data_IF_089767755152
#
_entry.id   IF_089767755152
#
_cell.length_a   1.000
_cell.length_b   1.000
_cell.length_c   1.000
_cell.angle_alpha   90.00
_cell.angle_beta   90.00
_cell.angle_gamma   90.00
#
_symmetry.space_group_name_H-M   'P 1'
#
loop_
_entity.id
_entity.type
_entity.pdbx_description
1 polymer ?
#
# COMPACT_ATOMS: atom_id res chain seq x y z
N UNK A 1 -15.56 48.23 2.28
CA UNK A 1 -14.98 47.46 1.78
C UNK A 1 -15.27 45.73 2.55
N UNK A 2 -15.94 45.18 2.12
CA UNK A 2 -16.64 43.87 2.58
C UNK A 2 -15.91 42.61 2.11
N UNK A 3 -14.76 42.51 2.69
CA UNK A 3 -14.39 40.61 2.26
C UNK A 3 -15.00 39.93 1.84
N UNK A 4 -14.36 39.78 0.60
CA UNK A 4 -15.36 38.44 0.13
C UNK A 4 -14.96 37.10 0.88
N UNK A 5 -16.20 36.72 1.48
CA UNK A 5 -15.69 35.33 2.39
C UNK A 5 -16.38 34.45 0.74
N UNK A 6 -15.61 33.42 0.71
CA UNK A 6 -15.15 32.17 -0.07
C UNK A 6 -15.92 31.57 0.63
N UNK A 7 -17.20 31.21 -0.78
CA UNK A 7 -18.22 30.43 -0.40
C UNK A 7 -17.49 28.60 0.07
N UNK A 8 -18.44 27.72 1.00
CA UNK A 8 -17.90 26.54 1.03
C UNK A 8 -17.55 25.90 -0.26
N UNK A 9 -16.96 25.17 -0.91
CA UNK A 9 -16.41 24.66 -2.03
C UNK A 9 -17.64 23.29 -1.64
N UNK A 10 -18.51 22.98 -2.79
CA UNK A 10 -19.20 21.68 -2.73
C UNK A 10 -18.56 20.71 -2.14
N UNK A 11 -19.34 19.91 -1.44
CA UNK A 11 -18.97 18.04 -0.80
C UNK A 11 -17.95 17.63 -1.78
N UNK A 12 -17.96 17.51 -2.62
CA UNK A 12 -17.34 17.51 -4.16
C UNK A 12 -16.14 18.32 -4.39
N UNK A 13 -16.08 19.49 -4.33
CA UNK A 13 -14.99 20.06 -4.62
C UNK A 13 -13.88 19.98 -3.32
N UNK A 14 -14.56 19.98 -2.06
CA UNK A 14 -13.98 19.86 -0.75
C UNK A 14 -13.19 18.69 -0.69
N UNK A 15 -13.81 17.55 -1.35
CA UNK A 15 -12.82 16.06 -1.16
C UNK A 15 -11.81 16.13 -2.36
N UNK A 16 -12.23 16.76 -3.58
CA UNK A 16 -10.84 17.05 -4.47
C UNK A 16 -9.58 17.73 -4.03
N UNK A 17 -9.98 18.50 -3.44
CA UNK A 17 -8.63 19.38 -2.77
C UNK A 17 -8.15 18.97 -1.66
N UNK A 18 -9.04 17.60 -0.66
CA UNK A 18 -8.56 16.82 0.25
C UNK A 18 -7.80 15.54 -0.64
N UNK A 19 -8.19 15.13 -1.72
CA UNK A 19 -7.09 14.54 -2.49
C UNK A 19 -5.69 14.85 -3.08
N UNK A 20 -6.28 16.02 -3.78
CA UNK A 20 -5.27 16.74 -4.23
C UNK A 20 -4.05 16.77 -3.63
N UNK A 21 -4.43 17.12 -2.31
CA UNK A 21 -2.99 17.69 -1.11
C UNK A 21 -2.58 16.20 -0.58
N UNK A 22 -3.15 15.47 -0.46
CA UNK A 22 -2.73 14.12 0.33
C UNK A 22 -2.06 13.02 -0.99
N UNK A 23 -2.18 13.78 -2.42
CA UNK A 23 -1.44 13.08 -3.56
C UNK A 23 0.19 13.42 -3.44
N UNK A 24 -0.02 14.95 -2.63
CA UNK A 24 1.22 15.54 -2.72
C UNK A 24 2.15 15.55 -1.88
N UNK A 25 1.15 15.15 -0.26
CA UNK A 25 2.11 14.81 0.59
C UNK A 25 2.55 13.12 0.62
N UNK A 26 2.03 12.13 -0.34
CA UNK A 26 2.40 10.90 -0.30
C UNK A 26 4.11 10.92 -1.52
N UNK A 27 3.43 12.33 -2.44
CA UNK A 27 4.53 12.30 -3.34
C UNK A 27 5.89 13.02 -2.54
N UNK A 28 5.51 13.48 -1.44
CA UNK A 28 6.96 14.62 -0.47
C UNK A 28 7.40 13.71 0.05
N UNK A 29 6.51 12.31 0.72
CA UNK A 29 6.90 11.35 1.50
C UNK A 29 7.93 10.20 1.05
N UNK A 30 8.82 9.47 1.88
CA UNK A 30 9.98 8.77 1.98
C UNK A 30 9.81 7.56 0.63
N UNK A 31 10.87 7.17 -0.09
CA UNK A 31 10.85 6.07 -0.93
C UNK A 31 10.87 5.10 -0.45
N UNK A 32 9.71 4.16 0.54
CA UNK A 32 9.47 3.00 1.23
C UNK A 32 7.84 2.20 -0.08
N UNK A 33 7.69 0.85 0.40
CA UNK A 33 7.11 -0.11 0.06
C UNK A 33 5.67 0.56 0.56
N UNK A 34 4.46 0.04 -0.48
CA UNK A 34 3.11 1.19 0.27
C UNK A 34 2.71 2.12 -1.00
N UNK A 35 4.10 2.84 -1.03
CA UNK A 35 3.58 4.31 -2.21
C UNK A 35 3.23 4.40 -2.76
N UNK A 36 3.57 3.39 -3.93
CA UNK A 36 3.08 3.59 -5.40
C UNK A 36 1.92 2.74 -5.05
N UNK A 37 1.69 1.85 -4.48
CA UNK A 37 0.38 1.11 -3.84
C UNK A 37 -1.02 2.23 -3.74
N UNK A 38 0.05 3.43 -2.52
CA UNK A 38 -1.12 4.79 -2.45
C UNK A 38 -1.47 5.16 -3.23
N UNK A 39 -0.73 5.51 -3.86
CA UNK A 39 -0.67 6.62 -5.15
C UNK A 39 -1.52 6.00 -5.91
N UNK A 40 -1.52 4.72 -6.31
CA UNK A 40 -2.45 3.95 -7.07
C UNK A 40 -3.88 3.73 -6.47
N UNK A 41 -4.35 3.84 -5.60
CA UNK A 41 -5.44 3.76 -4.82
C UNK A 41 -5.98 5.56 -5.17
N UNK A 42 -5.22 6.50 -4.53
CA UNK A 42 -5.42 7.69 -5.12
C UNK A 42 -6.06 8.16 -6.69
N UNK A 43 -5.55 7.35 -7.06
CA UNK A 43 -6.12 7.36 -8.32
C UNK A 43 -6.73 6.57 -9.44
N UNK A 44 -7.65 6.30 -8.23
CA UNK A 44 -8.94 5.09 -8.47
C UNK A 44 -8.30 3.90 -9.04
N UNK A 45 -7.31 3.27 -8.79
CA UNK A 45 -7.25 2.16 -9.43
C UNK A 45 -7.25 1.23 -8.51
N UNK A 46 -7.68 -0.41 -8.61
CA UNK A 46 -7.83 -1.10 -7.82
C UNK A 46 -6.22 -1.80 -7.39
N UNK A 47 -6.29 -2.12 -5.58
CA UNK A 47 -5.65 -2.99 -5.00
C UNK A 47 -5.67 -4.31 -4.75
N UNK A 48 -4.78 -5.38 -5.27
CA UNK A 48 -4.83 -6.52 -4.34
C UNK A 48 -4.54 -6.09 -2.94
N UNK A 49 -5.64 -7.53 -2.14
CA UNK A 49 -5.11 -7.07 -0.61
C UNK A 49 -3.68 -6.95 0.27
N UNK A 50 -2.90 -7.51 -0.63
CA UNK A 50 -1.47 -7.28 -0.08
C UNK A 50 -1.07 -5.81 -0.36
N UNK A 51 -1.28 -5.30 -1.11
CA UNK A 51 -1.21 -3.46 -1.83
C UNK A 51 -1.69 -2.66 -1.04
N UNK A 52 -3.46 -3.59 -0.81
CA UNK A 52 -3.73 -2.24 0.03
C UNK A 52 -3.25 -2.19 1.71
N UNK A 53 -2.32 -3.73 2.13
CA UNK A 53 -2.17 -3.19 3.56
C UNK A 53 -1.12 -2.46 3.56
N UNK A 54 0.31 -2.79 2.11
CA UNK A 54 1.53 -2.35 1.81
C UNK A 54 1.10 -0.41 2.33
N UNK A 55 -0.14 -0.05 1.16
CA UNK A 55 -0.45 1.32 1.23
C UNK A 55 -0.85 1.59 2.52
N UNK A 56 -1.46 1.31 3.03
CA UNK A 56 -2.00 1.46 4.69
C UNK A 56 -0.88 1.36 5.56
N UNK A 57 0.16 0.45 5.42
CA UNK A 57 1.01 0.51 6.23
C UNK A 57 2.22 1.94 6.16
N UNK A 58 2.25 2.19 4.79
CA UNK A 58 2.96 3.19 4.38
C UNK A 58 2.53 5.08 5.04
N UNK A 59 0.88 5.00 4.85
CA UNK A 59 0.17 5.88 5.13
C UNK A 59 0.38 5.87 6.95
N UNK A 60 -0.21 5.22 7.23
CA UNK A 60 0.26 4.76 9.23
C UNK A 60 1.62 5.25 9.50
N UNK A 61 2.46 5.05 9.00
CA UNK A 61 3.66 5.06 9.58
C UNK A 61 4.08 6.56 8.88
N UNK A 62 3.03 7.55 8.83
CA UNK A 62 3.24 9.18 8.23
C UNK A 62 3.82 8.86 7.03
N UNK A 63 4.10 7.96 5.59
CA UNK A 63 4.73 8.15 4.92
C UNK A 63 6.65 7.84 4.94
N UNK A 64 6.59 7.85 6.12
CA UNK A 64 8.10 7.84 6.46
C UNK A 64 8.46 8.61 6.06
N UNK A 65 7.92 10.02 6.27
CA UNK A 65 8.83 11.09 6.19
C UNK A 65 9.86 11.83 6.84
N UNK A 66 10.09 11.40 8.49
CA UNK A 66 11.45 11.15 9.01
C UNK A 66 12.89 10.79 8.52
N UNK A 67 12.73 9.68 7.21
CA UNK A 67 13.69 8.96 6.93
C UNK A 67 13.99 7.31 7.69
N UNK A 68 15.33 7.47 7.15
CA UNK A 68 15.76 5.96 8.02
C UNK A 68 16.69 6.78 8.99
N UNK A 69 16.99 8.05 8.87
CA UNK A 69 17.74 8.84 9.52
C UNK A 69 17.72 9.23 10.88
N UNK A 70 16.25 9.43 11.10
CA UNK A 70 15.53 9.77 12.24
C UNK A 70 15.44 9.19 13.22
N UNK A 71 15.83 7.82 13.05
CA UNK A 71 16.30 7.22 14.29
C UNK A 71 17.08 5.84 13.96
N UNK A 72 18.15 5.77 14.51
CA UNK A 72 19.00 4.89 14.35
C UNK A 72 18.52 3.57 14.83
N UNK A 73 17.73 3.50 15.16
CA UNK A 73 17.32 2.21 16.10
C UNK A 73 15.47 1.90 16.02
N UNK A 74 15.01 2.95 15.26
CA UNK A 74 13.08 2.34 14.86
C UNK A 74 13.93 1.67 13.53
N UNK A 75 13.46 0.32 13.62
CA UNK A 75 13.23 -0.40 12.15
C UNK A 75 11.96 -0.03 11.74
N UNK A 76 12.01 0.20 10.46
CA UNK A 76 10.48 0.41 9.66
C UNK A 76 9.45 -0.48 9.87
N UNK A 77 9.81 -1.48 10.85
CA UNK A 77 8.88 -1.90 11.66
C UNK A 77 8.03 -1.93 12.87
N UNK A 78 6.75 -1.24 12.57
CA UNK A 78 5.97 -0.33 13.85
C UNK A 78 5.90 -1.36 15.21
N UNK A 79 6.09 -2.44 15.35
CA UNK A 79 6.17 -3.63 15.99
C UNK A 79 4.79 -3.35 16.85
N UNK A 80 3.77 -2.80 16.26
CA UNK A 80 2.22 -2.84 17.32
C UNK A 80 1.81 -4.07 17.23
N UNK A 81 1.62 -4.99 18.50
CA UNK A 81 1.33 -6.26 18.32
C UNK A 81 -0.22 -5.98 18.43
N UNK A 82 -0.63 -5.23 18.97
CA UNK A 82 -2.17 -4.57 18.65
C UNK A 82 -2.84 -4.51 17.51
N UNK A 83 -1.96 -4.24 16.38
CA UNK A 83 -2.58 -3.60 15.12
C UNK A 83 -2.68 -4.99 14.69
N UNK A 84 -3.94 -5.05 13.89
CA UNK A 84 -4.76 -6.57 12.98
C UNK A 84 -3.92 -6.79 11.89
N UNK A 85 -3.09 -6.02 11.17
CA UNK A 85 -2.50 -6.11 10.09
C UNK A 85 -0.83 -5.92 10.34
N UNK A 86 -0.44 -6.28 11.53
CA UNK A 86 0.90 -6.13 11.71
C UNK A 86 1.92 -7.33 11.24
N UNK A 87 0.78 -8.92 11.35
CA UNK A 87 1.52 -9.84 10.59
C UNK A 87 1.54 -9.67 9.35
N UNK A 88 1.57 -8.83 9.14
CA UNK A 88 1.53 -8.54 7.01
C UNK A 88 2.28 -7.43 6.99
N UNK A 89 2.65 -6.88 7.71
CA UNK A 89 3.27 -5.59 7.51
C UNK A 89 5.01 -5.71 6.86
N UNK A 90 5.19 -5.51 5.70
CA UNK A 90 5.75 -5.35 4.74
C UNK A 90 7.52 -5.33 5.39
N UNK A 91 7.09 -4.59 6.29
CA UNK A 91 8.85 -4.28 7.04
C UNK A 91 8.84 -4.99 8.57
N UNK A 92 7.87 -5.85 8.77
CA UNK A 92 7.95 -6.40 9.64
C UNK A 92 9.26 -7.54 10.24
N UNK A 93 10.38 -7.81 10.96
CA UNK A 93 11.36 -8.17 11.50
C UNK A 93 11.05 -9.74 11.57
N UNK A 94 11.91 -10.78 11.06
CA UNK A 94 11.08 -12.06 10.61
C UNK A 94 10.89 -12.17 9.56
N UNK A 95 10.04 -11.96 8.88
CA UNK A 95 9.39 -11.26 7.72
C UNK A 95 7.87 -11.40 7.72
N UNK A 96 7.12 -10.87 6.62
CA UNK A 96 5.52 -11.18 6.29
C UNK A 96 5.44 -12.81 6.97
N UNK A 97 4.36 -13.04 6.92
CA UNK A 97 3.48 -14.28 7.53
C UNK A 97 3.90 -15.29 6.22
N UNK A 98 4.98 -16.64 6.55
CA UNK A 98 5.19 -17.49 5.53
C UNK A 98 4.66 -17.82 4.79
N UNK A 99 4.76 -17.80 3.92
CA UNK A 99 3.87 -18.47 2.57
C UNK A 99 3.79 -20.63 2.94
N UNK A 100 3.13 -21.06 2.69
CA UNK A 100 2.90 -22.57 2.79
C UNK A 100 3.92 -22.76 2.03
N UNK A 101 4.57 -23.70 2.11
CA UNK A 101 5.18 -24.17 0.91
C UNK A 101 4.65 -25.06 0.11
N UNK A 102 4.62 -25.18 -1.18
CA UNK A 102 3.85 -25.79 -1.77
C UNK A 102 4.19 -27.40 -2.09
N UNK A 103 3.96 -28.88 -2.21
CA UNK A 103 4.76 -29.57 -2.15
C UNK A 103 5.04 -30.30 -3.52
N UNK A 104 6.12 -30.42 -3.64
CA UNK A 104 6.71 -30.70 -5.15
C UNK A 104 5.67 -31.08 -6.34
N UNK A 105 4.62 -31.95 -5.94
CA UNK A 105 3.74 -32.78 -6.83
C UNK A 105 2.83 -31.69 -7.11
N UNK A 106 1.91 -30.77 -5.94
CA UNK A 106 1.66 -29.51 -5.86
C UNK A 106 1.55 -28.53 -7.13
N UNK A 107 3.19 -28.25 -6.96
CA UNK A 107 3.82 -27.72 -8.02
C UNK A 107 3.89 -28.01 -9.41
N UNK A 108 3.63 -29.27 -9.31
CA UNK A 108 4.02 -29.87 -10.74
C UNK A 108 2.60 -29.75 -11.27
N UNK A 109 1.07 -30.16 -10.68
CA UNK A 109 -0.21 -30.13 -11.02
C UNK A 109 -0.29 -28.80 -11.27
N UNK A 110 0.27 -27.96 -11.04
CA UNK A 110 -0.17 -26.26 -10.98
C UNK A 110 0.43 -25.98 -12.14
N UNK A 111 2.20 -25.90 -12.34
CA UNK A 111 2.41 -26.03 -14.05
C UNK A 111 1.89 -26.25 -15.05
N UNK A 112 1.41 -27.94 -14.98
CA UNK A 112 0.31 -28.38 -16.07
C UNK A 112 -0.85 -27.67 -16.51
N UNK A 113 -1.47 -27.56 -15.49
CA UNK A 113 -2.46 -27.02 -15.55
C UNK A 113 -2.67 -25.53 -16.09
N UNK A 114 -1.62 -24.63 -15.66
CA UNK A 114 -1.19 -23.12 -16.22
C UNK A 114 -0.76 -23.32 -17.30
N UNK A 115 -0.07 -24.50 -18.33
CA UNK A 115 0.62 -24.79 -19.31
C UNK A 115 -0.84 -25.01 -20.43
N UNK A 116 -1.47 -25.98 -19.87
CA UNK A 116 -2.83 -26.45 -20.39
C UNK A 116 -3.84 -25.14 -21.00
N UNK A 117 -3.79 -23.87 -19.81
CA UNK A 117 -4.86 -23.15 -20.02
C UNK A 117 -4.22 -21.91 -20.74
N UNK A 118 -2.73 -22.05 -21.07
CA UNK A 118 -2.37 -21.27 -22.19
C UNK A 118 -2.43 -21.91 -23.58
N UNK A 119 -2.72 -23.24 -23.60
CA UNK A 119 -2.97 -23.72 -24.82
C UNK A 119 -4.52 -23.46 -24.99
N UNK A 120 -5.47 -23.64 -24.29
CA UNK A 120 -6.83 -23.61 -24.48
C UNK A 120 -7.14 -22.22 -24.91
N UNK A 121 -6.28 -21.12 -24.64
CA UNK A 121 -6.64 -19.93 -24.98
C UNK A 121 -6.40 -19.30 -25.64
N UNK A 122 -5.46 -19.77 -26.56
CA UNK A 122 -5.00 -19.69 -28.11
C UNK A 122 -5.81 -20.43 -29.19
N UNK A 123 -6.66 -21.26 -29.00
CA UNK A 123 -7.44 -22.34 -29.93
C UNK A 123 -8.62 -21.55 -30.21
#
# INVERSE_FOLDING_TARGET
MVGGKTVPASAEELAKRQLERKIREVQKGGHFKGKKELLKFLHGEQLSPRQSIAAHCYECMGYYADGKDAFPDRKLDCRSTLCPSYPYNPYREGGSQKRRSLSPETRQKLSERMKQMRTTRSS
#
